data_IF_635664879841
#
_entry.id   IF_635664879841
#
_cell.length_a   1.000
_cell.length_b   1.000
_cell.length_c   1.000
_cell.angle_alpha   90.00
_cell.angle_beta   90.00
_cell.angle_gamma   90.00
#
_symmetry.space_group_name_H-M   'P 1'
#
loop_
_entity.id
_entity.type
_entity.pdbx_description
1 polymer ?
#
# COMPACT_ATOMS: atom_id res chain seq x y z
N UNK A 1 6.51 -14.32 -14.67
CA UNK A 1 5.20 -13.95 -15.10
C UNK A 1 4.50 -13.69 -14.22
N UNK A 2 3.70 -12.50 -14.21
CA UNK A 2 3.04 -11.70 -13.46
C UNK A 2 1.77 -11.19 -14.40
N UNK A 3 0.65 -12.56 -13.16
CA UNK A 3 -0.79 -11.74 -14.15
C UNK A 3 -0.99 -10.95 -13.03
N UNK A 4 -1.97 -10.46 -14.00
CA UNK A 4 -3.11 -9.29 -13.15
C UNK A 4 -4.32 -9.62 -12.66
N UNK A 5 -4.76 -9.31 -11.76
CA UNK A 5 -6.36 -9.87 -10.85
C UNK A 5 -7.24 -9.28 -11.72
N UNK A 6 -8.42 -9.27 -12.38
CA UNK A 6 -9.54 -8.78 -12.12
C UNK A 6 -11.23 -9.09 -11.86
N UNK A 7 -11.82 -8.11 -10.93
CA UNK A 7 -13.45 -8.40 -10.30
C UNK A 7 -13.88 -7.68 -11.23
N UNK A 8 -15.60 -8.63 -11.23
CA UNK A 8 -16.40 -8.27 -11.71
C UNK A 8 -17.30 -7.32 -10.61
N UNK A 9 -17.78 -6.24 -10.10
CA UNK A 9 -18.16 -5.61 -9.15
C UNK A 9 -19.48 -4.94 -9.86
N UNK A 10 -20.78 -5.49 -8.74
CA UNK A 10 -22.14 -4.63 -9.13
C UNK A 10 -22.05 -3.25 -8.80
N UNK A 11 -22.36 -2.70 -9.34
CA UNK A 11 -22.35 -0.87 -9.39
C UNK A 11 -23.99 -0.16 -8.68
N UNK A 12 -24.27 -1.43 -8.16
CA UNK A 12 -25.87 -0.95 -7.86
C UNK A 12 -26.22 -2.16 -6.68
N UNK A 13 -27.71 -2.07 -5.95
CA UNK A 13 -28.10 -3.56 -5.71
C UNK A 13 -29.22 -4.38 -5.96
N UNK A 14 -29.36 -3.45 -7.46
CA UNK A 14 -30.41 -4.72 -8.18
C UNK A 14 -29.81 -5.68 -9.03
N UNK A 15 -30.11 -7.09 -9.36
CA UNK A 15 -29.99 -7.98 -10.08
C UNK A 15 -29.42 -7.34 -11.40
N UNK A 16 -30.26 -6.80 -12.25
CA UNK A 16 -29.61 -5.85 -13.31
C UNK A 16 -28.76 -4.68 -13.16
N UNK A 17 -27.99 -4.23 -12.26
CA UNK A 17 -27.33 -3.30 -11.97
C UNK A 17 -25.88 -3.30 -12.61
N UNK A 18 -25.65 -2.50 -13.73
CA UNK A 18 -24.04 -2.49 -14.40
C UNK A 18 -22.94 -3.14 -13.54
N UNK A 19 -22.09 -3.66 -14.12
CA UNK A 19 -20.95 -4.45 -13.78
C UNK A 19 -19.60 -3.96 -13.72
N UNK A 20 -19.02 -3.46 -12.95
CA UNK A 20 -17.58 -2.98 -13.05
C UNK A 20 -16.71 -3.73 -13.70
N UNK A 21 -15.66 -3.88 -14.41
CA UNK A 21 -14.54 -4.49 -14.22
C UNK A 21 -13.51 -3.81 -13.60
N UNK A 22 -12.87 -4.08 -12.42
CA UNK A 22 -12.06 -3.44 -11.64
C UNK A 22 -10.54 -4.84 -11.80
N UNK A 23 -9.53 -3.64 -12.16
CA UNK A 23 -8.22 -3.78 -12.28
C UNK A 23 -8.05 -4.28 -10.25
N UNK A 24 -6.83 -5.06 -9.97
CA UNK A 24 -6.70 -5.54 -8.46
C UNK A 24 -4.94 -4.75 -9.16
N UNK A 25 -4.61 -3.36 -8.30
CA UNK A 25 -3.55 -2.77 -8.51
C UNK A 25 -2.96 -2.55 -6.99
N UNK A 26 -1.88 -3.38 -6.44
CA UNK A 26 -1.15 -2.80 -4.98
C UNK A 26 0.07 -1.49 -4.91
N UNK A 27 0.13 -1.07 -6.35
CA UNK A 27 0.57 -0.08 -6.37
C UNK A 27 -0.29 1.65 -6.22
N UNK A 28 -1.37 1.24 -6.57
CA UNK A 28 -2.14 2.45 -6.66
C UNK A 28 -2.54 2.72 -5.20
N UNK A 29 -2.17 4.10 -4.84
CA UNK A 29 -2.37 5.30 -3.30
C UNK A 29 -3.79 5.37 -3.14
N UNK A 30 -4.81 4.85 -4.21
CA UNK A 30 -6.07 5.27 -3.88
C UNK A 30 -7.00 3.60 -3.85
N UNK A 31 -8.31 3.90 -2.82
CA UNK A 31 -8.81 2.18 -2.66
C UNK A 31 -9.82 2.65 -4.00
N UNK A 32 -10.08 3.27 -4.65
CA UNK A 32 -10.76 2.74 -5.72
C UNK A 32 -10.45 4.31 -6.83
N UNK A 33 -10.29 4.18 -7.61
CA UNK A 33 -10.06 4.72 -9.23
C UNK A 33 -10.92 4.29 -10.28
N UNK A 34 -11.35 5.25 -11.30
CA UNK A 34 -12.54 4.66 -11.91
C UNK A 34 -11.83 5.78 -13.69
N UNK A 35 -11.94 4.95 -14.35
CA UNK A 35 -12.14 5.76 -16.31
C UNK A 35 -13.57 6.38 -16.16
N UNK A 36 -13.66 6.74 -17.30
CA UNK A 36 -14.77 6.87 -17.75
C UNK A 36 -15.89 6.57 -18.35
N UNK A 37 -15.95 5.16 -18.54
CA UNK A 37 -16.70 3.77 -18.84
C UNK A 37 -17.31 3.73 -17.30
N UNK A 38 -16.32 3.70 -16.42
CA UNK A 38 -17.03 3.30 -15.22
C UNK A 38 -18.00 4.23 -14.08
N UNK A 39 -17.01 5.37 -14.42
CA UNK A 39 -18.22 6.28 -13.64
C UNK A 39 -19.73 6.53 -14.20
N UNK A 40 -19.69 6.27 -15.82
CA UNK A 40 -20.75 6.37 -16.39
C UNK A 40 -21.88 5.09 -16.25
N UNK A 41 -21.10 3.80 -15.96
CA UNK A 41 -22.24 2.99 -15.42
C UNK A 41 -22.49 3.04 -13.77
N UNK A 42 -21.32 3.76 -13.00
CA UNK A 42 -21.78 4.19 -11.98
C UNK A 42 -23.20 5.48 -11.96
N UNK A 43 -23.67 5.64 -12.91
CA UNK A 43 -24.35 7.12 -13.40
C UNK A 43 -23.89 8.32 -12.57
N UNK A 44 -23.02 8.19 -12.97
CA UNK A 44 -22.08 9.54 -11.86
C UNK A 44 -21.29 10.13 -13.32
N UNK A 45 -21.91 11.93 -13.47
CA UNK A 45 -21.83 12.64 -14.03
C UNK A 45 -20.10 12.97 -14.26
N UNK A 46 -19.62 12.69 -14.79
CA UNK A 46 -17.56 13.17 -14.74
C UNK A 46 -17.82 15.13 -14.58
N UNK A 47 -18.88 15.74 -14.90
CA UNK A 47 -18.79 17.04 -14.56
C UNK A 47 -18.94 17.39 -13.02
N UNK A 48 -20.00 16.58 -12.56
CA UNK A 48 -20.05 16.46 -10.78
C UNK A 48 -19.03 16.22 -10.08
N UNK A 49 -17.37 15.83 -10.81
CA UNK A 49 -16.85 15.13 -9.76
C UNK A 49 -16.01 16.88 -9.26
N UNK A 50 -15.27 16.57 -8.24
CA UNK A 50 -14.78 17.64 -7.21
C UNK A 50 -13.02 17.32 -7.44
N UNK A 51 -12.46 18.48 -7.61
CA UNK A 51 -10.73 18.83 -7.39
C UNK A 51 -10.19 18.25 -5.80
N UNK A 52 -9.54 17.28 -6.08
CA UNK A 52 -8.48 16.94 -4.62
C UNK A 52 -7.83 18.31 -4.20
N UNK A 53 -8.17 18.30 -2.76
CA UNK A 53 -7.01 18.89 -2.01
C UNK A 53 -5.55 19.18 -2.22
N UNK A 54 -5.17 19.37 -2.77
CA UNK A 54 -3.40 19.97 -3.04
C UNK A 54 -3.06 18.86 -4.35
N UNK A 55 -3.98 18.60 -4.74
CA UNK A 55 -3.84 17.59 -6.27
C UNK A 55 -5.17 18.22 -7.22
N UNK A 56 -4.88 19.29 -7.71
CA UNK A 56 -6.12 19.31 -8.34
C UNK A 56 -6.10 19.31 -9.82
N UNK A 57 -5.21 18.78 -10.63
CA UNK A 57 -5.22 17.61 -11.56
C UNK A 57 -6.16 16.53 -11.32
N UNK A 58 -6.31 16.04 -10.20
CA UNK A 58 -7.20 14.77 -9.91
C UNK A 58 -8.34 15.45 -9.35
N UNK A 59 -9.43 14.36 -9.88
CA UNK A 59 -10.64 14.82 -9.77
C UNK A 59 -11.25 13.37 -8.83
N UNK A 60 -12.01 13.37 -7.59
CA UNK A 60 -12.71 12.81 -6.97
C UNK A 60 -14.31 12.97 -7.12
N UNK A 61 -15.19 11.62 -6.60
CA UNK A 61 -16.25 11.88 -6.51
C UNK A 61 -17.19 10.88 -5.64
N UNK A 62 -17.95 10.15 -5.91
CA UNK A 62 -19.21 8.91 -4.65
C UNK A 62 -19.66 8.69 -5.72
N UNK A 63 -19.36 6.69 -5.87
CA UNK A 63 -20.25 6.16 -6.24
C UNK A 63 -21.04 5.64 -5.02
N UNK A 64 -22.27 5.87 -5.76
CA UNK A 64 -23.57 5.31 -4.80
C UNK A 64 -23.37 3.94 -3.93
N UNK A 65 -23.28 3.19 -4.68
CA UNK A 65 -23.45 1.92 -4.20
C UNK A 65 -22.32 0.88 -5.21
N UNK A 66 -21.52 -0.10 -4.51
CA UNK A 66 -20.62 -1.32 -5.08
C UNK A 66 -21.10 -2.29 -4.32
N UNK A 67 -20.57 -3.40 -4.98
CA UNK A 67 -20.19 -4.50 -3.74
C UNK A 67 -19.47 -5.64 -4.51
N UNK A 68 -18.64 -5.40 -3.35
CA UNK A 68 -17.61 -6.64 -3.99
C UNK A 68 -17.30 -7.94 -2.78
N UNK A 69 -17.93 -9.01 -3.66
CA UNK A 69 -17.71 -10.28 -3.56
C UNK A 69 -18.72 -10.64 -2.62
N UNK A 70 -18.94 -10.61 -1.24
CA UNK A 70 -20.05 -10.55 -0.24
C UNK A 70 -20.28 -8.99 0.52
N UNK A 71 -19.56 -8.08 0.12
CA UNK A 71 -19.39 -7.02 1.07
C UNK A 71 -20.01 -6.13 0.20
N UNK A 72 -20.94 -5.29 0.71
CA UNK A 72 -22.03 -4.40 0.37
C UNK A 72 -20.80 -2.44 0.57
N UNK A 73 -21.04 -2.06 -0.23
CA UNK A 73 -20.43 -0.69 0.13
C UNK A 73 -21.01 0.51 -0.50
N UNK A 74 -21.60 1.28 0.28
CA UNK A 74 -22.62 2.19 0.49
C UNK A 74 -21.26 3.84 0.42
N UNK A 75 -21.73 4.17 -0.59
CA UNK A 75 -21.29 5.73 -0.89
C UNK A 75 -19.14 5.67 -0.91
N UNK A 76 -19.28 5.17 -1.83
CA UNK A 76 -17.76 4.81 -2.11
C UNK A 76 -16.96 5.80 -2.94
N UNK A 77 -15.94 6.42 -1.94
CA UNK A 77 -14.98 7.15 -2.71
C UNK A 77 -14.02 6.92 -3.56
N UNK A 78 -14.15 7.34 -4.82
CA UNK A 78 -13.37 6.65 -5.84
C UNK A 78 -12.42 8.53 -6.51
N UNK A 79 -11.49 8.10 -7.04
CA UNK A 79 -10.52 9.26 -7.82
C UNK A 79 -10.68 8.77 -9.18
N UNK A 80 -10.29 10.02 -10.33
CA UNK A 80 -11.32 9.81 -11.54
C UNK A 80 -9.42 9.39 -12.25
N UNK A 81 -9.23 8.65 -13.44
CA UNK A 81 -8.23 8.33 -13.67
C UNK A 81 -8.91 8.86 -15.62
N UNK A 82 -7.57 9.65 -16.16
CA UNK A 82 -7.52 9.94 -17.07
C UNK A 82 -7.53 9.05 -18.34
N UNK A 83 -6.43 7.65 -18.37
CA UNK A 83 -6.63 6.71 -18.66
C UNK A 83 -6.81 5.09 -17.67
N UNK A 84 -7.37 4.25 -18.86
CA UNK A 84 -7.75 3.22 -18.14
C UNK A 84 -6.28 2.50 -18.78
N UNK A 85 -6.30 1.03 -17.71
CA UNK A 85 -4.86 0.13 -18.41
C UNK A 85 -5.21 -0.19 -20.28
N UNK A 86 -4.63 0.06 -21.21
CA UNK A 86 -4.89 -0.37 -22.64
C UNK A 86 -4.50 -1.44 -22.68
N UNK A 87 -3.55 -2.18 -21.93
CA UNK A 87 -2.56 -3.33 -22.52
C UNK A 87 -3.53 -4.65 -22.41
N UNK A 88 -4.74 -4.96 -21.60
CA UNK A 88 -5.68 -5.56 -21.37
C UNK A 88 -6.74 -5.95 -22.76
N UNK A 89 -6.61 -6.95 -22.93
CA UNK A 89 -8.17 -7.41 -23.47
C UNK A 89 -9.38 -7.07 -23.09
N UNK A 90 -9.74 -6.69 -22.01
CA UNK A 90 -10.86 -6.29 -21.25
C UNK A 90 -10.81 -4.53 -21.01
N UNK A 91 -12.04 -4.43 -21.46
CA UNK A 91 -12.28 -2.93 -20.65
C UNK A 91 -12.07 -2.70 -19.37
N UNK A 92 -11.47 -1.87 -18.87
CA UNK A 92 -11.12 -2.03 -17.25
C UNK A 92 -12.04 -0.62 -16.99
N UNK A 93 -12.98 -0.39 -16.20
CA UNK A 93 -13.73 0.33 -15.62
C UNK A 93 -12.95 1.34 -14.53
N UNK A 94 -12.14 0.35 -13.76
CA UNK A 94 -11.50 0.86 -12.51
C UNK A 94 -10.70 0.23 -11.75
N UNK A 95 -10.20 0.59 -10.99
CA UNK A 95 -9.07 -0.41 -10.40
C UNK A 95 -9.02 0.19 -8.81
N UNK A 96 -8.96 -1.25 -8.35
CA UNK A 96 -9.35 -1.38 -6.35
C UNK A 96 -7.42 -1.36 -6.41
N UNK A 97 -7.19 -0.23 -5.01
CA UNK A 97 -6.05 -0.17 -4.89
C UNK A 97 -5.36 -0.54 -3.22
N UNK A 98 -4.06 -0.16 -2.85
CA UNK A 98 -3.66 -0.82 -1.71
C UNK A 98 -4.06 -0.19 -0.48
N UNK A 99 -5.02 0.82 -0.45
CA UNK A 99 -5.46 0.79 1.11
C UNK A 99 -6.66 0.30 0.74
N UNK A 100 -7.35 0.11 0.43
CA UNK A 100 -8.85 -0.99 0.54
C UNK A 100 -7.78 -2.22 0.61
N UNK A 101 -7.30 -2.74 -0.22
CA UNK A 101 -6.64 -4.30 0.20
C UNK A 101 -5.75 -4.16 1.24
N UNK A 102 -5.63 -3.29 2.23
CA UNK A 102 -5.12 -3.63 3.54
C UNK A 102 -5.87 -3.41 4.35
N UNK A 103 -7.25 -3.00 4.49
CA UNK A 103 -8.34 -2.64 5.04
C UNK A 103 -8.91 -4.25 4.84
N UNK A 104 -8.72 -5.17 3.96
CA UNK A 104 -8.91 -6.56 4.54
C UNK A 104 -7.71 -7.22 4.49
N UNK A 105 -8.17 -8.55 5.21
CA UNK A 105 -7.23 -9.36 5.25
C UNK A 105 -7.46 -10.44 3.64
N UNK A 106 -6.20 -9.80 2.90
CA UNK A 106 -6.65 -10.72 1.46
C UNK A 106 -5.74 -12.04 0.89
N UNK A 107 -6.92 -13.17 0.75
CA UNK A 107 -5.62 -14.28 0.32
C UNK A 107 -5.49 -14.39 -1.22
N UNK A 108 -4.93 -14.84 -1.76
CA UNK A 108 -4.57 -15.21 -3.25
C UNK A 108 -4.68 -16.57 -3.49
N UNK A 109 -5.65 -17.52 -3.94
CA UNK A 109 -5.56 -18.83 -3.86
C UNK A 109 -5.77 -19.00 -5.36
N UNK A 110 -6.02 -20.69 -5.73
CA UNK A 110 -5.87 -20.78 -7.25
C UNK A 110 -4.42 -20.59 -8.34
N UNK A 111 -3.92 -20.13 -7.44
CA UNK A 111 -2.50 -19.26 -8.82
C UNK A 111 -3.19 -18.13 -9.13
N UNK A 112 -3.97 -17.25 -8.15
CA UNK A 112 -4.46 -16.04 -8.46
C UNK A 112 -5.43 -16.01 -9.25
N UNK A 113 -6.21 -16.41 -10.10
CA UNK A 113 -7.68 -17.39 -10.25
C UNK A 113 -8.68 -16.10 -8.89
N UNK A 114 -8.58 -16.65 -8.01
CA UNK A 114 -9.58 -16.20 -6.63
C UNK A 114 -8.90 -15.28 -5.66
N UNK A 115 -9.71 -14.96 -4.96
CA UNK A 115 -9.72 -13.50 -4.43
C UNK A 115 -10.79 -13.67 -2.72
N UNK A 116 -9.68 -14.30 -1.82
CA UNK A 116 -10.95 -14.19 -0.67
C UNK A 116 -10.47 -12.75 0.51
N UNK A 117 -11.41 -12.38 0.69
CA UNK A 117 -11.45 -11.01 1.70
C UNK A 117 -11.84 -11.35 2.89
N UNK A 118 -11.19 -11.41 3.75
CA UNK A 118 -11.85 -11.01 5.13
C UNK A 118 -11.87 -9.83 5.81
N UNK A 119 -12.93 -9.44 6.27
CA UNK A 119 -13.06 -8.34 6.98
C UNK A 119 -11.90 -7.88 8.49
N UNK A 120 -10.92 -6.88 9.09
CA UNK A 120 -10.30 -7.21 9.47
C UNK A 120 -10.49 -5.94 10.26
N UNK A 121 -11.43 -5.25 10.23
CA UNK A 121 -11.69 -3.96 11.11
C UNK A 121 -12.47 -4.74 11.97
N UNK A 122 -13.06 -5.80 11.89
CA UNK A 122 -14.00 -6.54 12.82
C UNK A 122 -13.15 -7.26 13.81
N UNK A 123 -12.20 -7.63 13.06
CA UNK A 123 -10.92 -7.89 14.19
C UNK A 123 -9.91 -6.93 15.41
N UNK A 124 -10.12 -5.74 14.72
CA UNK A 124 -9.53 -4.36 15.14
C UNK A 124 -10.28 -3.93 16.75
N UNK A 125 -11.66 -3.98 16.12
CA UNK A 125 -12.75 -3.64 17.17
C UNK A 125 -12.66 -4.98 18.21
N UNK A 126 -12.21 -5.70 18.41
CA UNK A 126 -12.00 -6.73 19.11
C UNK A 126 -11.04 -6.43 19.83
N UNK A 127 -9.86 -5.86 19.81
CA UNK A 127 -8.91 -5.44 20.35
C UNK A 127 -8.63 -4.26 21.42
N UNK A 128 -9.08 -4.84 22.78
CA UNK A 128 -9.51 -4.07 24.05
C UNK A 128 -8.32 -3.45 23.80
N UNK A 129 -8.24 -1.62 24.45
CA UNK A 129 -7.68 -0.98 24.54
C UNK A 129 -6.52 -1.43 25.10
N UNK A 130 -5.31 -1.30 24.92
CA UNK A 130 -3.93 -1.55 25.40
C UNK A 130 -4.11 -1.31 27.35
N UNK A 131 -3.98 -1.88 28.00
CA UNK A 131 -4.12 -1.42 28.99
C UNK A 131 -2.85 -0.49 29.25
N UNK A 132 -3.75 0.81 30.12
CA UNK A 132 -2.92 2.17 30.83
C UNK A 132 -2.12 1.65 31.01
N UNK A 133 -0.53 1.71 30.91
CA UNK A 133 0.64 1.63 31.44
C UNK A 133 0.47 2.33 32.34
N UNK A 134 0.70 2.17 33.24
CA UNK A 134 0.98 3.03 34.20
C UNK A 134 1.92 4.14 34.33
N UNK A 135 1.67 5.46 34.32
CA UNK A 135 2.59 6.32 34.22
C UNK A 135 3.75 6.45 35.05
N UNK A 136 4.62 5.88 34.77
CA UNK A 136 6.09 6.21 35.90
C UNK A 136 6.20 7.52 35.82
N UNK A 137 5.84 8.01 37.04
CA UNK A 137 6.28 8.74 37.32
C UNK A 137 7.81 9.63 37.18
N UNK A 138 8.12 10.22 36.12
CA UNK A 138 9.24 11.05 36.22
C UNK A 138 9.43 12.02 37.66
N UNK A 139 10.40 11.30 38.01
CA UNK A 139 11.09 11.79 39.65
C UNK A 139 10.94 13.61 39.62
N UNK A 140 9.94 14.47 40.41
CA UNK A 140 10.81 15.86 40.41
C UNK A 140 12.41 15.89 40.41
N UNK A 141 12.68 16.53 39.48
CA UNK A 141 14.08 16.82 40.52
C UNK A 141 14.49 17.65 41.06
N UNK A 142 14.74 17.22 42.71
CA UNK A 142 14.95 17.53 44.33
C UNK A 142 15.47 16.84 45.06
N UNK A 143 15.66 15.51 45.00
CA UNK A 143 15.36 14.31 45.70
C UNK A 143 16.94 13.53 45.43
N UNK A 144 17.97 14.00 45.43
CA UNK A 144 19.41 12.97 46.06
C UNK A 144 19.69 12.79 47.28
N UNK A 145 19.62 11.26 47.98
CA UNK A 145 19.59 11.08 49.02
C UNK A 145 21.76 10.95 48.65
N UNK A 146 22.39 11.29 49.56
CA UNK A 146 24.36 11.80 49.31
C UNK A 146 24.29 10.20 50.07
N UNK A 147 24.81 9.52 48.34
CA UNK A 147 25.56 8.08 48.74
C UNK A 147 27.43 8.50 49.27
N UNK A 148 27.89 7.78 49.78
CA UNK A 148 29.20 7.85 50.30
C UNK A 148 30.30 7.63 48.90
N UNK A 149 31.76 8.57 49.03
CA UNK A 149 32.31 8.84 47.57
C UNK A 149 33.71 7.70 47.75
N UNK A 150 33.69 6.27 47.17
CA UNK A 150 34.77 5.74 47.48
C UNK A 150 35.42 5.69 45.78
N UNK A 151 36.68 5.25 45.10
CA UNK A 151 37.43 5.52 44.34
C UNK A 151 37.44 5.19 42.70
N UNK A 152 37.54 6.30 41.91
CA UNK A 152 37.36 6.25 40.77
C UNK A 152 38.45 5.10 40.09
N UNK A 153 37.65 3.32 40.11
CA UNK A 153 38.07 2.82 38.96
C UNK A 153 36.99 3.41 37.55
N UNK A 154 38.44 3.32 36.48
CA UNK A 154 38.29 3.64 35.08
C UNK A 154 37.42 2.32 34.58
N UNK A 155 35.93 3.22 34.29
CA UNK A 155 35.08 2.07 33.13
C UNK A 155 35.82 1.73 31.54
N UNK A 156 35.21 1.17 31.57
CA UNK A 156 35.81 0.31 29.75
C UNK A 156 34.81 0.74 29.03
N UNK A 157 35.66 2.44 28.27
CA UNK A 157 35.14 2.84 27.04
C UNK A 157 34.98 1.34 26.18
N UNK A 158 33.30 1.54 25.98
CA UNK A 158 32.96 0.74 24.95
C UNK A 158 33.08 0.92 23.50
N UNK A 159 34.16 0.61 22.56
CA UNK A 159 34.66 0.97 21.15
C UNK A 159 33.28 0.96 20.06
N UNK A 160 33.35 2.56 19.34
CA UNK A 160 32.02 2.19 18.32
C UNK A 160 32.59 0.85 17.38
N UNK A 161 31.06 0.62 16.92
CA UNK A 161 31.07 -0.81 15.48
C UNK A 161 32.16 -0.29 14.43
N UNK A 162 33.17 -0.82 14.36
CA UNK A 162 33.91 -1.00 12.79
C UNK A 162 32.72 -1.26 12.15
N UNK A 163 32.84 -0.34 10.98
CA UNK A 163 32.24 -0.58 10.13
C UNK A 163 33.15 -1.31 8.71
N UNK A 164 32.47 -2.64 7.80
CA UNK A 164 33.15 -3.31 7.18
C UNK A 164 33.79 -2.44 5.58
N UNK A 165 35.10 -2.91 6.06
CA UNK A 165 36.06 -2.41 4.66
C UNK A 165 35.34 -2.49 3.28
N UNK A 166 36.01 -1.92 2.15
CA UNK A 166 35.39 -1.81 0.81
C UNK A 166 36.53 -3.04 0.66
N UNK A 167 36.10 -3.60 -0.37
CA UNK A 167 36.72 -4.85 -1.24
C UNK A 167 38.17 -4.17 -2.00
N UNK A 168 39.17 -4.49 -1.72
CA UNK A 168 40.14 -4.06 -2.49
C UNK A 168 40.39 -4.13 -3.85
N UNK A 169 40.55 -2.31 -4.52
CA UNK A 169 40.66 -2.68 -6.12
C UNK A 169 42.36 -2.71 -5.77
N UNK A 170 43.02 -3.74 -6.52
CA UNK A 170 44.48 -4.04 -7.33
C UNK A 170 44.51 -4.95 -8.23
N UNK A 171 44.47 -5.43 -9.43
CA UNK A 171 44.85 -6.00 -10.34
C UNK A 171 44.89 -5.01 -11.37
N UNK A 172 46.53 -5.18 -11.32
CA UNK A 172 47.08 -4.18 -12.77
C UNK A 172 47.12 -4.34 -13.91
N UNK A 173 46.46 -3.81 -15.16
CA UNK A 173 46.25 -3.77 -16.21
C UNK A 173 47.67 -4.59 -16.83
N UNK A 174 47.65 -6.19 -16.82
CA UNK A 174 48.67 -6.77 -18.10
C UNK A 174 48.33 -6.43 -19.10
N UNK A 175 49.22 -5.65 -20.14
CA UNK A 175 49.94 -6.13 -21.62
C UNK A 175 48.27 -6.57 -22.72
N UNK A 176 47.98 -6.35 -23.37
CA UNK A 176 47.26 -6.75 -24.79
C UNK A 176 48.56 -7.36 -25.45
N UNK A 177 48.39 -8.93 -25.21
CA UNK A 177 49.10 -9.77 -26.03
C UNK A 177 48.27 -9.60 -27.44
N UNK A 178 49.30 -10.06 -28.46
CA UNK A 178 49.49 -9.53 -29.58
C UNK A 178 48.63 -11.16 -30.33
N UNK A 179 48.01 -10.83 -31.12
CA UNK A 179 47.87 -12.58 -32.72
C UNK A 179 47.32 -13.40 -32.52
N UNK A 180 46.06 -13.98 -33.15
CA UNK A 180 46.19 -14.02 -34.86
C UNK A 180 45.15 -14.36 -35.60
N UNK A 181 44.90 -13.15 -36.88
CA UNK A 181 43.87 -13.90 -38.24
C UNK A 181 43.81 -14.65 -38.29
N UNK A 182 42.96 -15.57 -38.37
CA UNK A 182 42.73 -17.30 -39.12
C UNK A 182 40.84 -17.16 -39.70
N UNK A 183 41.06 -17.08 -41.10
CA UNK A 183 40.23 -17.15 -42.23
C UNK A 183 39.18 -17.84 -42.27
#
# INVERSE_FOLDING_TARGET
>A
KGGGMVLRSPLGRDAKSPQAALFIDSSMNFPFAFADPGWKKAGVALSSLQPVPGAPQLKRGVIPFMQIGAFELPKVEAVHLDDAPTDLEIEIDGTIGAPLLAAFRVTLFDGGRALWLEDHTALREGKAPAPDEPETELPAPGDVPVVPEEPEGKAPQLAPPKLPSPPDADSNPGKPGSSPRGK
#
